data_IF_187222998079
#
_entry.id   IF_187222998079
#
_cell.length_a   1.000
_cell.length_b   1.000
_cell.length_c   1.000
_cell.angle_alpha   90.00
_cell.angle_beta   90.00
_cell.angle_gamma   90.00
#
_symmetry.space_group_name_H-M   'P 1'
#
loop_
_entity.id
_entity.type
_entity.pdbx_description
1 polymer ?
#
# COMPACT_ATOMS: atom_id res chain seq x y z
N UNK A 1 -4.79 -7.84 -16.85
CA UNK A 1 -4.32 -8.54 -16.01
C UNK A 1 -4.75 -7.62 -14.82
N UNK A 2 -6.17 -8.00 -14.10
CA UNK A 2 -6.68 -7.43 -12.81
C UNK A 2 -5.90 -7.42 -11.52
N UNK A 3 -4.76 -7.02 -10.97
CA UNK A 3 -4.53 -6.91 -9.91
C UNK A 3 -5.45 -7.13 -8.92
N UNK A 4 -6.01 -8.25 -8.72
CA UNK A 4 -7.15 -7.97 -7.31
C UNK A 4 -6.33 -9.71 -6.83
N UNK A 5 -5.48 -9.74 -7.29
CA UNK A 5 -4.90 -10.84 -6.38
C UNK A 5 -3.69 -10.45 -4.91
N UNK A 6 -3.81 -11.71 -4.19
CA UNK A 6 -3.09 -11.20 -3.00
C UNK A 6 -1.79 -11.19 -3.36
N UNK A 7 -0.51 -10.21 -3.28
CA UNK A 7 0.29 -9.63 -3.96
C UNK A 7 1.32 -9.29 -3.15
N UNK A 8 2.15 -9.71 -3.21
CA UNK A 8 3.67 -9.72 -1.47
C UNK A 8 5.28 -9.60 -2.53
N UNK A 9 5.55 -8.40 -2.18
CA UNK A 9 7.21 -8.67 -2.76
C UNK A 9 8.21 -8.80 -1.45
N UNK A 10 8.92 -9.18 -1.67
CA UNK A 10 9.88 -9.60 -0.77
C UNK A 10 11.49 -9.66 -0.98
N UNK A 11 12.40 -8.91 -0.29
CA UNK A 11 13.79 -9.23 -0.45
C UNK A 11 14.24 -10.02 -0.11
N UNK A 12 15.04 -11.47 -0.71
CA UNK A 12 15.70 -12.46 -0.33
C UNK A 12 16.76 -11.92 0.72
N UNK A 13 17.53 -11.20 0.84
CA UNK A 13 18.63 -10.47 1.34
C UNK A 13 17.80 -10.40 3.47
N UNK A 14 16.45 -10.22 3.38
CA UNK A 14 15.95 -9.80 4.61
C UNK A 14 15.46 -11.03 5.43
N UNK A 15 15.45 -12.53 4.80
CA UNK A 15 15.14 -13.36 5.70
C UNK A 15 16.96 -14.24 6.45
N UNK A 16 16.82 -14.57 7.34
CA UNK A 16 17.83 -15.60 7.85
C UNK A 16 17.74 -17.28 7.76
N UNK A 17 18.48 -17.75 7.69
CA UNK A 17 18.15 -19.39 8.39
C UNK A 17 17.97 -19.56 9.66
N UNK A 18 16.64 -20.29 9.47
CA UNK A 18 16.07 -20.63 11.00
C UNK A 18 17.03 -21.00 11.94
N UNK A 19 16.89 -20.24 13.14
CA UNK A 19 17.60 -20.31 14.19
C UNK A 19 18.59 -19.15 14.67
N UNK A 20 18.82 -18.28 13.51
CA UNK A 20 19.15 -16.99 13.69
C UNK A 20 18.77 -15.99 13.78
N UNK A 21 19.05 -14.79 14.34
CA UNK A 21 18.22 -13.34 14.76
C UNK A 21 18.28 -13.23 13.30
N UNK A 22 16.70 -13.13 12.47
CA UNK A 22 16.28 -12.66 11.68
C UNK A 22 14.93 -12.85 11.33
N UNK A 23 14.36 -12.85 10.10
CA UNK A 23 13.40 -12.91 9.92
C UNK A 23 12.89 -14.53 8.87
N UNK A 24 12.07 -15.25 9.22
CA UNK A 24 11.92 -16.07 9.10
C UNK A 24 11.47 -16.59 7.61
N UNK A 25 11.46 -17.36 6.50
CA UNK A 25 10.54 -17.45 5.14
C UNK A 25 9.38 -17.56 5.84
N UNK A 26 8.47 -18.55 6.47
CA UNK A 26 7.44 -18.49 6.83
C UNK A 26 6.38 -17.29 7.08
N UNK A 27 6.90 -16.02 7.44
CA UNK A 27 6.82 -14.70 7.28
C UNK A 27 6.10 -13.72 6.02
N UNK A 28 6.64 -14.81 5.05
CA UNK A 28 6.03 -14.45 3.81
C UNK A 28 4.47 -14.31 3.52
N UNK A 29 4.09 -16.04 3.83
CA UNK A 29 2.83 -16.53 3.82
C UNK A 29 1.88 -15.82 4.81
N UNK A 30 2.44 -15.69 6.22
CA UNK A 30 2.18 -14.53 6.92
C UNK A 30 1.66 -13.52 6.75
N UNK A 31 2.29 -12.83 5.81
CA UNK A 31 2.49 -11.12 5.76
C UNK A 31 1.55 -10.93 4.21
N UNK A 32 1.20 -12.49 3.31
CA UNK A 32 0.43 -12.31 2.34
C UNK A 32 -0.94 -12.89 2.72
N UNK A 33 -1.27 -13.30 3.57
CA UNK A 33 -2.42 -13.05 3.99
C UNK A 33 -3.29 -11.97 4.91
N UNK A 34 -2.60 -11.78 5.40
CA UNK A 34 -2.45 -9.91 6.09
C UNK A 34 -2.80 -9.00 5.19
N UNK A 35 -2.14 -8.95 4.33
CA UNK A 35 -2.57 -8.35 3.02
C UNK A 35 -3.78 -8.52 2.58
N UNK A 36 -4.13 -10.27 1.99
CA UNK A 36 -5.46 -10.49 1.63
C UNK A 36 -6.57 -10.49 2.65
N UNK A 37 -6.44 -10.53 3.78
CA UNK A 37 -7.48 -10.26 4.44
C UNK A 37 -7.65 -9.01 4.66
N UNK A 38 -6.60 -7.80 4.84
CA UNK A 38 -7.15 -6.14 4.44
C UNK A 38 -8.01 -6.26 3.16
N UNK A 39 -7.15 -6.61 1.96
CA UNK A 39 -8.09 -6.21 0.52
C UNK A 39 -9.44 -6.81 0.60
N UNK A 40 -9.73 -7.92 1.10
CA UNK A 40 -11.38 -8.56 1.11
C UNK A 40 -12.07 -7.80 2.59
N UNK A 41 -11.25 -7.24 3.49
CA UNK A 41 -12.07 -6.06 4.32
C UNK A 41 -12.18 -5.16 3.07
N UNK A 42 -11.24 -4.16 2.80
CA UNK A 42 -11.87 -3.25 2.37
C UNK A 42 -12.52 -3.25 0.99
N UNK A 43 -12.69 -4.58 0.28
CA UNK A 43 -13.60 -4.60 -0.84
C UNK A 43 -14.82 -4.68 -0.09
N UNK A 44 -15.17 -6.00 0.86
CA UNK A 44 -16.19 -6.32 1.60
C UNK A 44 -17.15 -4.37 2.52
N UNK A 45 -16.07 -3.62 2.83
CA UNK A 45 -16.74 -2.48 3.08
C UNK A 45 -17.46 -1.69 2.07
N UNK A 46 -16.49 -1.60 1.04
CA UNK A 46 -16.83 -0.99 -0.47
C UNK A 46 -18.25 -1.68 -1.12
N UNK A 47 -18.40 -3.20 -0.69
CA UNK A 47 -19.78 -3.54 -1.61
C UNK A 47 -20.79 -3.00 -0.42
N UNK A 48 -20.58 -2.69 1.14
CA UNK A 48 -21.73 -2.51 2.15
C UNK A 48 -21.73 -0.88 1.75
N UNK A 49 -20.56 -0.20 1.59
CA UNK A 49 -20.93 1.49 1.41
C UNK A 49 -22.40 2.11 1.27
N UNK A 50 -23.01 1.50 0.66
CA UNK A 50 -24.20 2.72 0.36
C UNK A 50 -25.35 1.99 1.67
N UNK A 51 -25.47 0.64 2.19
CA UNK A 51 -26.22 0.92 3.33
C UNK A 51 -25.39 1.27 4.15
N UNK A 52 -24.15 1.49 4.78
CA UNK A 52 -23.46 2.10 5.91
C UNK A 52 -23.44 3.83 5.74
N UNK A 53 -23.58 4.29 4.22
CA UNK A 53 -24.06 5.96 4.42
C UNK A 53 -26.16 6.13 4.71
N UNK A 54 -26.59 4.83 4.07
CA UNK A 54 -27.76 5.00 4.93
C UNK A 54 -27.75 5.26 6.44
N UNK A 55 -27.02 4.41 7.22
CA UNK A 55 -27.28 4.25 8.79
C UNK A 55 -26.30 5.32 9.27
N UNK A 56 -25.81 5.65 8.84
CA UNK A 56 -24.77 6.99 9.25
C UNK A 56 -25.84 7.93 8.91
N UNK A 57 -26.12 8.41 7.84
CA UNK A 57 -27.16 9.74 7.86
C UNK A 57 -28.40 9.35 8.73
N UNK A 58 -28.66 8.09 9.39
CA UNK A 58 -30.04 8.12 10.06
C UNK A 58 -29.16 8.19 11.86
N UNK A 59 -28.32 8.10 12.16
CA UNK A 59 -27.24 8.46 13.83
C UNK A 59 -26.93 9.96 13.44
N UNK A 60 -26.59 10.41 12.12
CA UNK A 60 -26.52 11.95 12.35
C UNK A 60 -27.86 12.66 12.36
N UNK A 61 -28.74 11.92 11.39
CA UNK A 61 -30.42 12.81 11.55
C UNK A 61 -30.85 12.36 13.56
N UNK A 62 -30.31 11.31 14.24
CA UNK A 62 -30.81 11.21 15.40
C UNK A 62 -30.26 12.19 16.30
N UNK A 63 -28.71 12.39 16.45
CA UNK A 63 -28.62 13.62 16.85
C UNK A 63 -28.87 15.20 16.37
N UNK A 64 -29.05 15.46 15.47
CA UNK A 64 -29.49 16.57 14.90
C UNK A 64 -31.06 16.56 15.53
N UNK A 65 -32.42 15.78 15.08
CA UNK A 65 -33.68 15.34 16.05
C UNK A 65 -33.48 14.26 17.29
N UNK A 66 -33.23 14.58 17.67
CA UNK A 66 -33.21 13.13 18.61
C UNK A 66 -34.87 12.18 18.94
N UNK A 67 -35.06 10.79 18.87
CA UNK A 67 -36.33 10.46 18.67
C UNK A 67 -36.85 11.06 20.08
N UNK A 68 -38.98 11.09 19.61
CA UNK A 68 -39.28 10.91 21.62
C UNK A 68 -39.05 10.31 22.36
N UNK A 69 -38.52 10.77 23.36
CA UNK A 69 -38.19 9.49 24.52
C UNK A 69 -39.53 9.11 24.82
N UNK A 70 -39.88 7.55 24.54
CA UNK A 70 -40.96 6.84 24.89
C UNK A 70 -40.40 6.69 26.75
N UNK A 71 -41.18 7.21 27.84
CA UNK A 71 -41.03 7.32 28.51
C UNK A 71 -42.34 6.33 28.90
N UNK A 72 -41.75 5.20 29.90
CA UNK A 72 -42.24 4.15 30.65
C UNK A 72 -42.77 5.14 31.75
N UNK A 73 -44.28 5.63 31.51
CA UNK A 73 -45.14 6.02 31.90
C UNK A 73 -46.78 5.32 31.92
N UNK A 74 -46.89 4.45 32.40
CA UNK A 74 -48.53 4.08 32.70
C UNK A 74 -49.57 5.49 32.61
N UNK A 75 -50.12 5.64 31.91
CA UNK A 75 -51.15 6.53 31.48
C UNK A 75 -51.55 5.99 30.66
N UNK A 76 -53.19 6.22 31.11
CA UNK A 76 -54.43 5.37 30.58
C UNK A 76 -55.01 6.50 29.96
N UNK A 77 -55.42 6.34 28.22
CA UNK A 77 -56.73 7.06 28.02
C UNK A 77 -56.05 8.43 27.24
N UNK A 78 -55.84 9.00 26.20
CA UNK A 78 -55.88 9.94 25.27
C UNK A 78 -55.36 9.97 23.77
N UNK A 79 -56.06 9.29 22.89
CA UNK A 79 -55.56 9.78 21.45
C UNK A 79 -55.40 10.83 21.38
N UNK A 80 -53.90 11.13 20.71
CA UNK A 80 -54.02 12.68 20.08
C UNK A 80 -52.57 12.10 18.90
N UNK A 81 -52.64 12.51 17.96
CA UNK A 81 -51.87 12.36 16.84
C UNK A 81 -50.96 13.39 17.26
N UNK A 82 -49.64 12.43 17.37
CA UNK A 82 -48.49 12.94 17.84
C UNK A 82 -47.59 12.22 16.78
N UNK A 83 -47.62 12.04 15.60
CA UNK A 83 -46.59 11.05 14.65
C UNK A 83 -46.26 12.08 13.47
N UNK A 84 -47.13 13.02 12.96
CA UNK A 84 -46.47 13.19 11.85
C UNK A 84 -45.79 14.88 11.83
N UNK A 85 -45.75 15.60 12.93
CA UNK A 85 -44.46 16.68 12.77
C UNK A 85 -43.21 16.54 13.06
N UNK A 86 -43.17 15.46 13.30
CA UNK A 86 -41.56 15.00 14.03
C UNK A 86 -41.00 14.04 12.81
N UNK A 87 -42.07 13.35 11.60
CA UNK A 87 -41.02 13.10 10.68
C UNK A 87 -40.99 13.88 9.70
N UNK A 88 -42.01 15.17 9.53
CA UNK A 88 -41.65 16.40 8.68
C UNK A 88 -39.88 17.08 8.92
N UNK A 89 -40.23 17.16 10.41
CA UNK A 89 -38.79 17.69 10.30
C UNK A 89 -37.46 17.02 10.27
N UNK A 90 -37.63 15.88 10.40
CA UNK A 90 -36.43 15.18 9.88
C UNK A 90 -36.44 14.73 8.60
N UNK A 91 -37.52 14.42 7.64
CA UNK A 91 -37.48 14.27 6.56
C UNK A 91 -36.97 15.90 6.08
N UNK A 92 -36.92 17.34 6.40
CA UNK A 92 -36.62 18.44 5.47
C UNK A 92 -35.34 18.34 6.31
N UNK A 93 -34.58 17.77 7.79
CA UNK A 93 -33.37 17.74 7.98
C UNK A 93 -32.30 16.73 6.85
N UNK A 94 -33.01 15.78 6.81
CA UNK A 94 -32.40 14.50 5.90
C UNK A 94 -32.10 15.11 4.39
N UNK A 95 -33.25 16.39 3.76
CA UNK A 95 -33.45 16.69 2.42
C UNK A 95 -31.66 18.04 2.48
N UNK A 96 -32.02 18.56 3.50
CA UNK A 96 -30.77 19.54 3.32
C UNK A 96 -29.34 18.94 4.22
N UNK A 97 -29.63 17.97 4.56
CA UNK A 97 -28.37 16.81 5.19
C UNK A 97 -27.53 16.39 3.71
N UNK A 98 -28.50 16.01 2.58
CA UNK A 98 -28.00 15.22 1.50
C UNK A 98 -27.71 16.74 -0.10
N UNK A 99 -28.01 17.64 0.58
CA UNK A 99 -27.88 19.10 -0.23
C UNK A 99 -26.75 19.58 0.40
N UNK A 100 -25.70 18.63 1.04
CA UNK A 100 -24.82 19.52 2.01
C UNK A 100 -24.91 20.71 2.45
N UNK A 101 -26.33 21.16 2.53
CA UNK A 101 -26.33 22.66 3.05
C UNK A 101 -25.63 22.70 4.62
N UNK A 102 -25.78 21.55 5.46
CA UNK A 102 -25.39 21.61 7.21
C UNK A 102 -24.06 20.86 7.15
N UNK A 103 -23.53 20.79 6.12
CA UNK A 103 -21.79 20.32 6.15
C UNK A 103 -20.48 20.90 7.46
N UNK A 104 -21.04 22.33 7.63
CA UNK A 104 -20.43 23.13 7.98
C UNK A 104 -20.29 22.68 9.32
N UNK A 105 -21.91 22.68 10.23
CA UNK A 105 -22.40 22.59 11.36
C UNK A 105 -22.14 21.28 12.31
N UNK A 106 -21.36 21.73 13.41
CA UNK A 106 -20.75 20.84 14.25
C UNK A 106 -22.06 20.12 15.27
N UNK A 107 -21.69 18.77 15.17
CA UNK A 107 -23.07 17.84 15.89
C UNK A 107 -21.73 17.45 16.74
N UNK A 108 -22.30 16.77 18.33
CA UNK A 108 -21.70 15.98 19.32
C UNK A 108 -22.41 14.24 18.78
N UNK A 109 -21.28 13.65 18.43
CA UNK A 109 -21.33 12.27 18.37
C UNK A 109 -20.64 10.90 18.90
N UNK A 110 -21.48 9.86 19.20
CA UNK A 110 -20.58 9.05 19.89
C UNK A 110 -19.67 7.94 18.92
N UNK A 111 -18.35 8.45 19.01
CA UNK A 111 -17.70 7.23 18.51
C UNK A 111 -17.17 6.11 19.20
N UNK A 112 -16.47 4.78 18.54
CA UNK A 112 -16.28 4.19 18.66
C UNK A 112 -15.07 3.94 18.79
N UNK A 113 -13.91 4.32 20.03
CA UNK A 113 -12.55 4.93 20.02
C UNK A 113 -11.30 3.55 19.52
N UNK A 114 -10.80 3.15 18.46
CA UNK A 114 -10.23 2.32 18.26
C UNK A 114 -9.11 1.93 19.38
N UNK A 115 -9.15 1.00 20.09
CA UNK A 115 -8.17 0.92 21.04
C UNK A 115 -6.99 1.05 20.36
N UNK A 116 -6.21 2.22 21.04
CA UNK A 116 -4.79 1.87 20.84
C UNK A 116 -3.80 0.63 21.16
N UNK A 117 -3.95 -0.43 20.25
CA UNK A 117 -3.44 -1.60 20.79
C UNK A 117 -2.42 -1.02 21.62
N UNK A 118 -2.38 -1.83 22.93
CA UNK A 118 -1.14 -1.80 23.93
C UNK A 118 -0.57 -2.64 22.82
N UNK A 119 0.56 -2.45 22.19
CA UNK A 119 1.39 -3.24 21.55
C UNK A 119 2.26 -3.62 22.68
N UNK A 120 1.65 -5.30 23.15
CA UNK A 120 2.38 -5.80 24.38
C UNK A 120 3.59 -6.20 23.51
N UNK A 121 4.90 -5.51 23.69
CA UNK A 121 6.36 -6.46 22.67
C UNK A 121 6.36 -7.59 23.87
N UNK A 122 6.11 -8.73 23.21
CA UNK A 122 5.84 -10.20 23.65
C UNK A 122 7.33 -10.58 22.93
N UNK A 123 7.98 -11.23 23.73
CA UNK A 123 9.27 -11.74 23.11
C UNK A 123 8.96 -12.76 22.14
N UNK A 124 10.10 -13.45 21.21
CA UNK A 124 9.31 -14.22 20.42
C UNK A 124 8.91 -15.72 20.94
N UNK A 125 8.22 -16.22 20.93
CA UNK A 125 7.18 -17.34 21.37
C UNK A 125 6.08 -17.34 22.44
N UNK A 126 6.17 -15.88 22.01
CA UNK A 126 4.88 -15.90 23.20
C UNK A 126 3.19 -15.24 22.69
N UNK A 127 3.35 -15.57 20.97
CA UNK A 127 2.57 -14.96 20.32
C UNK A 127 1.18 -15.03 20.97
N UNK A 128 0.88 -16.82 21.52
CA UNK A 128 0.07 -17.13 21.27
C UNK A 128 -0.80 -16.57 22.70
N UNK A 129 0.02 -15.97 23.89
CA UNK A 129 -0.56 -16.10 24.99
C UNK A 129 -0.98 -14.56 25.15
N UNK A 130 -0.23 -13.69 24.45
CA UNK A 130 -0.56 -12.42 24.35
C UNK A 130 -1.80 -11.64 23.26
N UNK A 131 -2.40 -12.93 22.60
CA UNK A 131 -3.61 -13.33 21.77
C UNK A 131 -4.74 -13.32 22.39
N UNK A 132 -4.29 -14.41 23.40
CA UNK A 132 -5.13 -14.74 24.65
C UNK A 132 -5.52 -13.47 25.75
N UNK A 133 -4.48 -12.78 25.84
CA UNK A 133 -4.65 -11.93 27.27
C UNK A 133 -5.62 -10.72 26.37
N UNK A 134 -5.74 -10.43 24.87
CA UNK A 134 -6.02 -9.30 24.09
C UNK A 134 -7.16 -9.72 24.21
N UNK A 135 -7.75 -11.15 24.02
CA UNK A 135 -8.89 -11.19 23.46
C UNK A 135 -10.01 -11.32 25.16
N UNK A 136 -9.26 -11.74 26.00
CA UNK A 136 -9.52 -11.38 27.43
C UNK A 136 -9.71 -10.12 27.58
N UNK A 137 -8.81 -9.14 27.53
CA UNK A 137 -9.09 -8.19 27.34
C UNK A 137 -9.93 -7.31 26.88
N UNK A 138 -10.59 -7.74 25.41
CA UNK A 138 -11.62 -7.88 25.13
C UNK A 138 -13.07 -7.79 25.40
N UNK A 139 -12.89 -8.99 26.01
CA UNK A 139 -14.26 -9.40 26.36
C UNK A 139 -14.59 -8.63 27.83
N UNK A 140 -13.87 -8.19 28.84
CA UNK A 140 -13.83 -7.43 29.91
C UNK A 140 -14.01 -5.67 30.04
N UNK A 141 -13.89 -5.53 28.74
CA UNK A 141 -13.70 -4.06 28.34
C UNK A 141 -14.80 -3.48 27.13
N UNK A 142 -16.18 -3.42 27.71
CA UNK A 142 -16.94 -2.48 26.62
C UNK A 142 -16.02 -1.64 26.28
N UNK A 143 -16.63 -1.32 24.89
CA UNK A 143 -16.17 -0.27 23.47
C UNK A 143 -16.38 1.23 24.43
N UNK A 144 -15.24 1.79 24.99
CA UNK A 144 -15.30 2.78 25.77
C UNK A 144 -16.11 3.84 24.29
N UNK A 145 -17.45 4.34 24.00
CA UNK A 145 -18.25 5.43 23.03
C UNK A 145 -17.68 6.76 24.08
N UNK A 146 -16.75 7.71 23.19
CA UNK A 146 -16.22 8.78 23.38
C UNK A 146 -16.76 9.66 22.67
N UNK A 147 -17.79 10.73 23.27
CA UNK A 147 -18.19 11.97 22.22
C UNK A 147 -17.69 12.82 21.85
N UNK A 148 -17.19 13.25 20.58
CA UNK A 148 -16.69 14.25 19.80
C UNK A 148 -17.59 15.01 19.12
N UNK A 149 -16.94 16.14 19.27
CA UNK A 149 -17.94 17.33 18.40
C UNK A 149 -16.91 17.30 16.92
N UNK A 150 -17.74 17.04 15.84
CA UNK A 150 -17.59 17.28 14.51
C UNK A 150 -17.96 18.00 13.61
N UNK A 151 -17.63 18.34 12.48
CA UNK A 151 -18.44 19.09 11.59
C UNK A 151 -19.45 17.82 10.97
N UNK A 152 -20.49 18.05 10.49
CA UNK A 152 -21.20 16.68 9.84
C UNK A 152 -20.76 16.46 8.31
N UNK A 153 -20.04 16.89 7.63
CA UNK A 153 -19.33 16.35 6.40
C UNK A 153 -18.46 15.14 7.35
N UNK A 154 -17.77 15.36 8.12
CA UNK A 154 -16.76 14.59 8.64
C UNK A 154 -17.14 13.67 9.65
N UNK A 155 -18.20 14.12 10.53
CA UNK A 155 -18.90 13.12 11.27
C UNK A 155 -19.71 11.59 10.00
N UNK A 156 -20.36 12.55 8.93
CA UNK A 156 -20.71 10.97 8.11
C UNK A 156 -19.78 10.05 7.61
N UNK A 157 -18.61 11.04 7.59
CA UNK A 157 -17.30 10.04 6.49
C UNK A 157 -17.30 8.74 7.64
N UNK A 158 -16.94 9.21 8.84
CA UNK A 158 -16.53 8.82 10.20
C UNK A 158 -17.38 7.67 10.64
N UNK A 159 -18.69 8.14 10.66
CA UNK A 159 -19.83 7.07 10.79
C UNK A 159 -20.33 5.96 9.81
N UNK A 160 -20.00 6.64 8.77
CA UNK A 160 -20.35 5.37 7.40
C UNK A 160 -19.09 4.85 7.17
N UNK A 161 -17.92 5.03 7.91
CA UNK A 161 -16.58 3.61 7.55
C UNK A 161 -16.89 2.76 8.96
N UNK A 162 -17.67 3.22 10.28
CA UNK A 162 -17.20 2.45 11.01
C UNK A 162 -19.13 1.61 11.08
N UNK A 163 -20.21 2.13 10.29
CA UNK A 163 -21.47 1.74 9.82
C UNK A 163 -20.67 0.48 8.88
N UNK A 164 -19.99 0.23 8.15
CA UNK A 164 -19.38 -0.51 7.48
C UNK A 164 -18.91 -1.29 7.71
N UNK A 165 -18.24 -1.36 8.84
CA UNK A 165 -17.38 -2.33 9.50
C UNK A 165 -18.12 -3.17 10.65
N UNK A 166 -19.04 -2.72 10.78
CA UNK A 166 -20.27 -3.16 11.52
C UNK A 166 -20.89 -4.37 10.45
N UNK A 167 -21.23 -4.26 9.37
CA UNK A 167 -22.19 -4.59 8.26
C UNK A 167 -21.18 -5.78 7.88
N UNK A 168 -20.17 -6.11 7.84
CA UNK A 168 -18.83 -6.93 7.39
C UNK A 168 -18.87 -7.44 8.80
N UNK A 169 -19.28 -9.52 8.03
CA UNK A 169 -18.92 -10.17 8.79
C UNK A 169 -16.86 -11.11 8.62
N UNK A 170 -16.64 -10.86 10.05
CA UNK A 170 -15.03 -11.31 10.13
C UNK A 170 -14.40 -12.49 9.50
N UNK A 171 -15.56 -13.87 9.91
CA UNK A 171 -15.42 -14.88 9.64
C UNK A 171 -15.65 -15.37 8.10
N UNK A 172 -16.18 -14.70 7.59
CA UNK A 172 -16.55 -14.57 5.61
C UNK A 172 -15.40 -13.66 4.91
N UNK A 173 -14.54 -12.86 5.74
CA UNK A 173 -13.45 -12.62 5.10
C UNK A 173 -12.09 -13.07 5.28
N UNK A 174 -12.07 -13.80 6.79
CA UNK A 174 -10.98 -14.98 7.00
C UNK A 174 -11.20 -15.75 5.77
N UNK A 175 -12.27 -16.44 5.78
CA UNK A 175 -12.69 -17.67 4.81
C UNK A 175 -12.04 -17.23 3.39
N UNK A 176 -12.64 -16.33 2.95
CA UNK A 176 -12.48 -15.79 1.34
C UNK A 176 -10.79 -15.59 1.35
N UNK A 177 -10.42 -14.53 2.42
CA UNK A 177 -8.99 -14.11 2.11
C UNK A 177 -7.53 -15.57 2.64
N UNK A 178 -8.18 -16.67 3.25
CA UNK A 178 -7.50 -18.07 3.27
C UNK A 178 -7.34 -18.09 1.41
N UNK A 179 -8.79 -18.80 0.90
CA UNK A 179 -9.01 -19.05 -0.03
C UNK A 179 -8.36 -18.29 -1.43
N UNK A 180 -8.01 -16.98 -1.16
CA UNK A 180 -8.20 -16.42 -2.17
C UNK A 180 -6.22 -16.34 -2.19
N UNK A 181 -5.59 -16.29 -0.91
CA UNK A 181 -4.41 -16.33 -0.87
C UNK A 181 -3.44 -17.71 -1.18
N UNK A 182 -4.46 -18.88 -1.00
CA UNK A 182 -4.41 -20.38 -1.48
C UNK A 182 -4.13 -20.37 -3.07
N UNK A 183 -5.20 -20.15 -3.83
CA UNK A 183 -5.26 -20.17 -5.10
C UNK A 183 -5.02 -18.85 -6.04
N UNK A 184 -4.49 -17.47 -5.74
CA UNK A 184 -4.58 -16.61 -6.53
C UNK A 184 -3.33 -15.94 -6.13
N UNK A 185 -2.45 -16.46 -4.83
CA UNK A 185 -1.93 -15.75 -3.97
C UNK A 185 -0.24 -15.34 -5.17
N UNK A 186 -0.01 -14.52 -4.91
CA UNK A 186 1.64 -14.14 -5.55
C UNK A 186 2.52 -13.86 -4.50
N UNK A 187 3.92 -13.96 -4.74
CA UNK A 187 4.58 -13.96 -3.62
C UNK A 187 5.73 -13.17 -4.45
N UNK A 188 6.57 -12.53 -4.71
CA UNK A 188 7.49 -11.68 -5.68
C UNK A 188 8.79 -11.68 -4.86
N UNK A 189 9.92 -12.46 -5.37
CA UNK A 189 11.15 -12.63 -4.05
C UNK A 189 12.50 -11.97 -5.06
N UNK A 190 12.94 -10.65 -4.70
CA UNK A 190 13.69 -9.86 -4.96
C UNK A 190 14.94 -10.14 -4.94
N UNK A 191 16.03 -9.68 -5.17
CA UNK A 191 17.49 -9.69 -5.01
C UNK A 191 17.88 -10.95 -4.81
N UNK A 192 17.06 -12.49 -5.50
CA UNK A 192 17.57 -13.90 -5.40
C UNK A 192 19.20 -14.03 -5.57
N UNK A 193 19.39 -13.46 -6.22
CA UNK A 193 20.97 -13.33 -6.65
C UNK A 193 21.92 -13.15 -5.30
N UNK A 194 21.73 -12.90 -4.75
CA UNK A 194 22.33 -12.23 -3.29
C UNK A 194 22.64 -13.54 -1.98
N UNK A 195 21.11 -14.45 -2.41
CA UNK A 195 21.53 -15.54 -1.65
C UNK A 195 22.35 -16.81 -2.55
N UNK A 196 22.22 -16.54 -3.80
CA UNK A 196 23.16 -17.77 -4.70
C UNK A 196 24.53 -17.80 -3.93
N UNK A 197 25.44 -18.99 -3.90
CA UNK A 197 26.60 -18.54 -3.22
C UNK A 197 27.98 -19.45 -4.44
N UNK A 198 28.52 -18.70 -4.39
CA UNK A 198 29.84 -19.34 -5.33
C UNK A 198 30.96 -20.34 -3.70
N UNK A 199 30.98 -21.45 -4.59
CA UNK A 199 31.34 -22.46 -3.97
C UNK A 199 32.46 -22.41 -2.60
N UNK A 200 33.61 -21.19 -2.95
CA UNK A 200 34.77 -20.98 -2.35
C UNK A 200 35.34 -20.42 -1.58
N UNK A 201 34.05 -19.37 -0.65
CA UNK A 201 34.88 -18.92 0.76
C UNK A 201 33.43 -19.11 1.89
N UNK A 202 34.29 -20.16 2.95
CA UNK A 202 33.71 -20.16 3.79
C UNK A 202 33.22 -19.12 4.70
N UNK A 203 32.28 -19.46 5.26
CA UNK A 203 31.47 -18.86 7.16
C UNK A 203 29.77 -18.08 6.45
N UNK A 204 30.03 -16.87 5.64
CA UNK A 204 29.17 -16.69 5.13
C UNK A 204 28.26 -16.87 4.38
N UNK A 205 28.40 -17.91 3.58
CA UNK A 205 28.15 -19.01 3.02
C UNK A 205 26.87 -19.85 2.90
N UNK A 206 27.31 -20.77 4.27
CA UNK A 206 26.09 -21.50 4.96
C UNK A 206 25.29 -20.60 5.25
N UNK A 207 24.94 -19.42 6.00
CA UNK A 207 23.35 -18.62 5.89
C UNK A 207 22.73 -18.69 5.32
N UNK A 208 23.36 -18.22 4.05
CA UNK A 208 23.01 -17.64 2.24
C UNK A 208 21.99 -19.33 1.33
N UNK A 209 22.93 -20.01 1.73
CA UNK A 209 22.28 -21.64 1.49
C UNK A 209 21.42 -22.03 2.29
N UNK A 210 21.61 -21.72 3.88
CA UNK A 210 19.98 -21.79 4.29
C UNK A 210 19.11 -21.66 4.30
N UNK A 211 19.14 -20.33 3.91
CA UNK A 211 17.85 -19.55 3.51
C UNK A 211 17.38 -19.93 2.21
N UNK A 212 18.09 -20.33 1.34
CA UNK A 212 17.61 -21.28 -0.12
C UNK A 212 16.91 -22.47 0.28
N UNK A 213 17.35 -23.05 1.52
CA UNK A 213 16.52 -24.60 1.69
C UNK A 213 15.64 -24.28 3.21
N UNK A 214 15.54 -23.09 3.09
CA UNK A 214 14.45 -22.87 4.25
C UNK A 214 13.05 -22.31 3.01
N UNK A 215 13.58 -21.46 1.88
CA UNK A 215 12.68 -21.25 0.71
C UNK A 215 12.39 -22.56 0.20
N UNK A 216 12.76 -23.27 -0.31
CA UNK A 216 12.16 -24.72 -0.98
C UNK A 216 10.97 -25.21 -0.51
N UNK A 217 11.04 -25.55 1.33
CA UNK A 217 9.51 -25.93 1.06
C UNK A 217 8.03 -24.89 0.84
N UNK A 218 8.43 -23.78 0.93
CA UNK A 218 7.34 -23.11 0.54
C UNK A 218 6.98 -23.12 -0.72
N UNK A 219 8.47 -22.85 -2.00
CA UNK A 219 7.75 -23.24 -3.53
C UNK A 219 7.60 -24.41 -3.71
N UNK A 220 8.02 -25.51 -3.19
CA UNK A 220 7.67 -27.07 -3.42
C UNK A 220 5.99 -27.32 -2.43
N UNK A 221 5.25 -26.44 -2.16
CA UNK A 221 3.94 -26.58 -1.44
C UNK A 221 4.32 -27.09 0.13
N UNK A 222 4.00 -26.45 0.99
CA UNK A 222 3.56 -26.72 2.22
C UNK A 222 2.54 -25.97 2.92
N UNK A 223 2.20 -26.43 4.31
CA UNK A 223 1.33 -26.07 5.05
C UNK A 223 1.88 -24.90 6.05
N UNK A 224 1.47 -23.42 6.36
CA UNK A 224 2.00 -22.40 7.23
C UNK A 224 0.83 -22.16 7.82
N UNK A 225 1.04 -22.16 9.27
CA UNK A 225 0.43 -21.60 10.26
C UNK A 225 0.52 -20.24 10.14
N UNK A 226 -0.77 -19.65 10.28
CA UNK A 226 -1.21 -18.29 10.48
C UNK A 226 -2.28 -17.87 11.49
N UNK A 227 -2.39 -16.75 11.70
CA UNK A 227 -2.95 -16.30 13.31
C UNK A 227 -4.84 -16.57 12.41
N UNK A 228 -4.73 -16.36 11.14
CA UNK A 228 -6.20 -16.82 10.80
C UNK A 228 -6.70 -17.99 10.42
N UNK A 229 -5.28 -19.02 10.65
CA UNK A 229 -5.68 -20.74 9.93
C UNK A 229 -4.31 -20.94 9.09
N UNK A 230 -4.49 -21.99 8.81
CA UNK A 230 -3.17 -22.73 8.12
C UNK A 230 -3.61 -22.56 6.84
N UNK A 231 -2.39 -22.33 6.10
CA UNK A 231 -2.58 -22.18 4.26
C UNK A 231 -1.89 -22.85 3.83
N UNK A 232 -2.01 -23.47 2.68
CA UNK A 232 -1.42 -24.35 1.57
C UNK A 232 -0.81 -23.34 0.47
N UNK A 233 0.54 -23.96 0.38
CA UNK A 233 1.72 -22.79 -0.55
C UNK A 233 1.17 -23.44 -1.76
N UNK A 234 0.77 -24.70 -2.29
CA UNK A 234 0.87 -25.11 -3.08
C UNK A 234 0.38 -24.85 -4.94
N UNK A 235 -0.55 -23.93 -4.48
CA UNK A 235 -1.02 -22.75 -5.63
C UNK A 235 -0.85 -21.24 -5.34
N UNK A 236 0.41 -21.18 -4.95
CA UNK A 236 0.77 -19.70 -4.60
C UNK A 236 1.75 -19.74 -5.49
N UNK A 237 1.57 -18.50 -6.63
CA UNK A 237 2.65 -18.39 -7.82
C UNK A 237 3.86 -17.74 -7.37
N UNK A 238 4.69 -17.97 -7.46
CA UNK A 238 6.46 -17.93 -6.70
C UNK A 238 7.22 -17.37 -8.16
N UNK A 239 7.45 -15.46 -7.67
CA UNK A 239 8.17 -15.00 -9.04
C UNK A 239 9.42 -14.56 -8.28
N UNK A 240 10.89 -15.17 -8.84
CA UNK A 240 11.92 -14.65 -8.07
C UNK A 240 12.80 -13.55 -9.01
N UNK A 241 13.26 -12.70 -8.87
CA UNK A 241 14.19 -11.95 -9.88
C UNK A 241 15.65 -11.65 -9.10
N UNK A 242 16.56 -11.44 -9.78
CA UNK A 242 17.73 -11.36 -9.78
C UNK A 242 18.62 -10.29 -10.61
N UNK A 243 19.80 -9.58 -10.51
CA UNK A 243 20.47 -8.95 -11.52
C UNK A 243 21.52 -10.10 -12.15
N UNK A 244 22.17 -11.33 -11.32
CA UNK A 244 22.94 -12.05 -11.32
C UNK A 244 24.10 -11.18 -12.22
N UNK A 245 24.81 -10.18 -11.58
CA UNK A 245 25.94 -9.48 -12.33
C UNK A 245 27.00 -10.56 -11.71
N UNK A 246 27.27 -10.89 -10.54
CA UNK A 246 28.52 -11.42 -9.77
C UNK A 246 27.92 -12.96 -10.11
N UNK A 247 26.78 -13.43 -9.86
CA UNK A 247 26.52 -14.67 -9.61
C UNK A 247 26.08 -15.37 -10.94
N UNK A 248 25.58 -16.55 -11.11
CA UNK A 248 24.62 -16.93 -12.28
C UNK A 248 22.68 -17.91 -11.43
N UNK A 249 22.41 -18.09 -12.13
CA UNK A 249 21.09 -18.85 -12.01
C UNK A 249 21.56 -20.08 -11.28
N UNK A 250 22.68 -20.64 -12.23
CA UNK A 250 23.42 -22.10 -11.66
C UNK A 250 23.55 -21.66 -10.56
N UNK A 251 23.88 -21.37 -9.54
CA UNK A 251 25.02 -21.17 -8.30
C UNK A 251 23.61 -21.24 -7.27
N UNK A 252 22.09 -21.05 -7.47
CA UNK A 252 21.09 -21.36 -6.88
C UNK A 252 21.30 -22.71 -6.48
N UNK A 253 20.91 -23.32 -5.29
CA UNK A 253 20.81 -24.99 -4.87
C UNK A 253 20.33 -25.84 -6.23
N UNK A 254 20.99 -26.44 -6.60
CA UNK A 254 19.95 -27.82 -7.66
C UNK A 254 18.17 -27.64 -7.52
N UNK A 255 17.81 -27.89 -6.31
CA UNK A 255 16.57 -28.16 -6.13
C UNK A 255 15.50 -27.03 -6.32
N UNK A 256 16.03 -26.04 -5.65
CA UNK A 256 15.73 -24.62 -6.45
C UNK A 256 15.53 -24.34 -6.73
N UNK A 257 16.40 -24.61 -8.26
CA UNK A 257 16.54 -24.15 -9.54
C UNK A 257 15.18 -25.28 -10.52
N UNK A 258 15.25 -26.84 -9.58
CA UNK A 258 14.18 -26.85 -10.20
C UNK A 258 12.71 -26.78 -10.10
N UNK A 259 12.53 -25.42 -8.86
CA UNK A 259 11.14 -25.31 -9.17
C UNK A 259 11.00 -23.90 -9.21
N UNK A 260 11.91 -22.98 -10.47
CA UNK A 260 12.15 -21.64 -10.77
C UNK A 260 12.81 -22.29 -12.47
N UNK A 261 12.04 -23.39 -13.34
CA UNK A 261 11.98 -23.76 -14.25
C UNK A 261 11.84 -22.87 -15.47
N UNK A 262 11.22 -21.63 -15.54
CA UNK A 262 10.07 -20.60 -16.37
C UNK A 262 11.66 -19.76 -15.94
N UNK A 263 12.53 -18.92 -17.22
CA UNK A 263 13.24 -18.12 -16.80
C UNK A 263 12.86 -17.20 -17.92
N UNK A 264 12.93 -16.07 -17.68
CA UNK A 264 12.90 -14.67 -18.74
C UNK A 264 13.78 -14.07 -18.30
N UNK A 265 14.62 -13.14 -18.95
CA UNK A 265 15.94 -12.26 -19.24
C UNK A 265 15.22 -11.41 -19.85
N UNK A 266 15.08 -10.01 -19.04
CA UNK A 266 14.68 -8.60 -19.05
C UNK A 266 15.79 -8.18 -20.28
N UNK A 267 15.75 -7.88 -21.30
CA UNK A 267 16.39 -6.41 -22.06
C UNK A 267 16.53 -5.40 -22.04
N UNK A 268 17.51 -4.44 -21.82
CA UNK A 268 17.45 -2.84 -21.43
C UNK A 268 16.77 -2.34 -22.25
N UNK A 269 16.43 -1.37 -21.46
CA UNK A 269 15.54 -0.49 -21.66
C UNK A 269 15.72 0.62 -23.23
N UNK A 270 14.65 0.87 -23.93
CA UNK A 270 15.48 1.63 -25.22
C UNK A 270 15.08 3.12 -24.85
N UNK A 271 15.24 3.93 -26.06
CA UNK A 271 14.99 5.32 -25.90
C UNK A 271 13.26 5.55 -25.93
N UNK A 272 13.04 4.60 -26.00
CA UNK A 272 11.58 4.81 -26.31
C UNK A 272 10.83 3.98 -25.59
N UNK A 273 11.27 3.62 -25.35
CA UNK A 273 11.01 2.65 -23.24
C UNK A 273 10.78 4.03 -22.60
N UNK A 274 11.86 4.67 -22.29
CA UNK A 274 12.48 5.76 -21.41
C UNK A 274 11.33 6.86 -21.90
N UNK A 275 10.95 7.28 -22.86
CA UNK A 275 10.08 8.46 -23.01
C UNK A 275 8.42 7.74 -22.56
N UNK A 276 8.21 6.47 -23.24
CA UNK A 276 7.26 5.53 -22.64
C UNK A 276 7.05 6.08 -21.36
N UNK A 277 8.03 5.70 -20.25
CA UNK A 277 7.96 5.89 -19.14
C UNK A 277 7.93 7.31 -18.62
N UNK A 278 8.05 8.23 -19.22
CA UNK A 278 8.32 9.36 -18.72
C UNK A 278 7.13 10.26 -19.09
N UNK A 279 5.82 9.44 -19.94
CA UNK A 279 4.82 10.30 -20.54
C UNK A 279 3.99 9.40 -19.97
N UNK A 280 3.87 8.12 -20.35
CA UNK A 280 2.14 7.39 -20.79
C UNK A 280 2.13 6.53 -19.25
N UNK A 281 2.91 6.66 -18.04
CA UNK A 281 2.67 5.83 -16.75
C UNK A 281 1.51 7.10 -15.97
N UNK A 282 0.78 6.31 -15.55
CA UNK A 282 -0.06 6.61 -14.60
C UNK A 282 0.26 7.91 -13.04
N UNK A 283 1.58 7.81 -12.87
CA UNK A 283 2.44 8.56 -11.65
C UNK A 283 3.83 8.54 -12.55
N UNK A 284 4.07 9.53 -14.26
CA UNK A 284 5.25 9.81 -14.47
C UNK A 284 6.21 10.35 -13.74
N UNK A 285 7.40 10.64 -13.70
CA UNK A 285 8.00 11.50 -13.19
C UNK A 285 7.66 12.96 -13.29
N UNK A 286 7.47 13.53 -14.57
CA UNK A 286 7.16 14.34 -15.32
C UNK A 286 5.99 15.36 -14.24
N UNK A 287 5.12 14.19 -14.31
CA UNK A 287 3.78 14.63 -13.90
C UNK A 287 3.84 14.78 -11.87
N UNK A 288 5.12 13.87 -11.49
CA UNK A 288 5.41 14.29 -10.19
C UNK A 288 6.23 15.02 -9.81
N UNK A 289 6.91 16.04 -10.66
CA UNK A 289 7.44 16.90 -10.34
C UNK A 289 6.59 18.12 -10.40
N UNK A 290 5.94 18.17 -12.10
CA UNK A 290 4.77 19.17 -12.05
C UNK A 290 4.32 19.15 -10.86
N UNK A 291 3.47 18.49 -10.31
CA UNK A 291 2.49 18.26 -8.99
C UNK A 291 3.81 18.70 -8.12
N UNK A 292 5.18 18.35 -7.56
CA UNK A 292 5.88 19.40 -6.41
C UNK A 292 5.95 20.38 -6.72
N UNK A 293 6.40 20.95 -7.88
CA UNK A 293 6.62 22.50 -8.06
C UNK A 293 5.51 23.54 -7.87
N UNK A 294 4.21 22.83 -8.45
CA UNK A 294 3.17 23.05 -8.30
C UNK A 294 2.65 23.78 -6.71
N UNK A 295 3.36 23.04 -5.45
CA UNK A 295 2.38 23.42 -4.48
C UNK A 295 3.18 24.98 -4.20
N UNK A 296 4.72 25.10 -4.82
CA UNK A 296 5.41 26.39 -4.55
C UNK A 296 4.82 27.61 -5.47
N UNK A 297 3.47 26.98 -6.20
CA UNK A 297 2.79 27.91 -7.24
C UNK A 297 3.82 28.10 -8.29
N UNK A 298 4.73 27.42 -8.94
CA UNK A 298 5.32 27.15 -9.86
C UNK A 298 5.20 25.89 -11.33
N UNK A 299 4.78 26.62 -12.36
CA UNK A 299 4.11 26.21 -13.33
C UNK A 299 5.29 25.23 -14.34
N UNK A 300 5.25 24.35 -14.39
CA UNK A 300 6.63 23.49 -15.18
C UNK A 300 5.93 22.72 -16.33
N UNK A 301 6.63 22.91 -17.41
CA UNK A 301 5.98 22.61 -18.73
C UNK A 301 7.42 21.65 -19.34
N UNK A 302 7.16 20.60 -19.97
CA UNK A 302 8.06 20.11 -20.85
C UNK A 302 7.66 19.95 -22.41
N UNK A 303 8.51 20.46 -23.41
CA UNK A 303 8.46 20.69 -24.77
C UNK A 303 8.78 18.52 -25.05
N UNK A 304 8.19 18.53 -26.01
CA UNK A 304 8.35 16.91 -26.55
C UNK A 304 9.69 16.24 -27.23
N UNK A 305 10.51 17.46 -27.78
CA UNK A 305 11.96 17.41 -27.48
C UNK A 305 12.80 17.89 -26.15
N UNK A 306 12.13 18.19 -25.32
CA UNK A 306 13.01 17.93 -23.72
C UNK A 306 12.96 16.30 -23.52
N UNK A 307 11.72 15.54 -23.37
CA UNK A 307 11.57 14.08 -22.88
C UNK A 307 11.93 13.80 -23.96
N UNK A 308 12.19 13.49 -25.04
CA UNK A 308 12.85 12.62 -25.90
C UNK A 308 14.42 13.01 -25.47
N UNK A 309 15.19 14.12 -25.89
CA UNK A 309 16.37 14.39 -25.13
C UNK A 309 16.71 13.80 -24.09
N UNK A 310 15.94 13.79 -22.83
CA UNK A 310 16.01 13.17 -21.75
C UNK A 310 16.38 11.95 -21.75
N UNK A 311 15.08 11.28 -22.38
CA UNK A 311 15.19 9.94 -22.62
C UNK A 311 16.36 9.02 -23.33
N UNK A 312 17.57 10.15 -24.34
CA UNK A 312 18.20 9.93 -25.00
C UNK A 312 19.23 9.63 -23.89
N UNK A 313 19.90 11.11 -22.92
CA UNK A 313 20.68 11.01 -22.38
C UNK A 313 20.51 9.87 -20.99
N UNK A 314 19.46 9.52 -20.86
CA UNK A 314 19.30 8.34 -19.49
C UNK A 314 20.20 7.28 -19.97
N UNK A 315 19.73 6.79 -21.72
CA UNK A 315 19.95 5.54 -22.27
C UNK A 315 21.39 5.50 -22.50
N UNK A 316 21.97 7.02 -23.06
CA UNK A 316 23.27 6.85 -23.50
C UNK A 316 24.16 6.44 -21.94
N UNK A 317 23.72 7.09 -21.10
CA UNK A 317 24.48 7.10 -19.39
C UNK A 317 24.20 5.47 -19.34
N UNK A 318 23.31 5.23 -18.88
CA UNK A 318 22.82 3.76 -18.80
C UNK A 318 23.97 2.57 -19.89
N UNK A 319 24.33 2.84 -20.68
CA UNK A 319 24.86 2.60 -21.66
C UNK A 319 26.77 2.13 -21.45
N UNK A 320 26.88 3.39 -20.98
CA UNK A 320 28.63 3.86 -20.62
C UNK A 320 28.53 3.36 -19.16
N UNK A 321 27.71 3.74 -18.37
CA UNK A 321 27.73 3.14 -16.92
C UNK A 321 26.82 1.73 -16.35
N UNK A 322 27.09 1.63 -15.01
CA UNK A 322 26.40 0.89 -14.78
C UNK A 322 24.53 0.72 -14.95
N UNK A 323 23.73 -0.11 -15.80
CA UNK A 323 22.61 -0.10 -16.34
C UNK A 323 21.84 -0.37 -14.88
N UNK A 324 21.15 0.89 -14.63
CA UNK A 324 20.22 0.76 -13.41
C UNK A 324 19.11 0.71 -14.05
N UNK A 325 18.63 0.83 -15.06
CA UNK A 325 17.31 0.73 -15.90
C UNK A 325 16.56 2.43 -15.62
N UNK A 326 15.25 2.57 -15.53
CA UNK A 326 14.58 3.35 -15.18
C UNK A 326 14.66 4.16 -14.21
N UNK A 327 15.39 3.70 -13.10
CA UNK A 327 15.92 4.75 -12.07
C UNK A 327 16.94 5.81 -12.54
N UNK A 328 17.80 5.47 -13.28
CA UNK A 328 18.65 6.34 -14.53
C UNK A 328 17.33 7.78 -14.63
N UNK A 329 16.17 7.49 -14.87
CA UNK A 329 15.41 8.83 -15.04
C UNK A 329 15.73 9.94 -14.04
N UNK A 330 15.49 8.97 -12.85
CA UNK A 330 14.78 10.18 -11.68
C UNK A 330 16.35 10.57 -11.29
N UNK A 331 17.15 10.46 -11.82
CA UNK A 331 18.88 10.97 -11.36
C UNK A 331 18.88 12.29 -12.08
N UNK A 332 18.51 11.65 -13.39
CA UNK A 332 18.72 12.58 -14.70
C UNK A 332 18.07 13.80 -14.76
N UNK A 333 16.68 13.77 -14.08
CA UNK A 333 15.57 14.69 -13.84
C UNK A 333 15.89 15.58 -12.65
N UNK A 334 16.20 14.78 -11.74
CA UNK A 334 16.72 15.41 -10.21
C UNK A 334 17.65 16.53 -10.51
N UNK A 335 19.03 16.31 -11.20
CA UNK A 335 19.59 17.37 -12.08
C UNK A 335 19.42 18.09 -12.65
N UNK A 336 18.43 17.75 -13.80
CA UNK A 336 17.72 18.84 -14.48
C UNK A 336 17.19 19.88 -13.53
N UNK A 337 16.59 19.85 -12.65
CA UNK A 337 15.94 20.49 -12.53
C UNK A 337 15.84 20.88 -10.58
N UNK A 338 17.13 20.36 -10.01
CA UNK A 338 18.16 21.27 -8.68
C UNK A 338 17.78 22.76 -8.80
N UNK A 339 18.36 23.51 -9.86
CA UNK A 339 18.40 24.85 -9.32
C UNK A 339 16.96 25.30 -9.40
N UNK A 340 15.92 24.53 -10.22
CA UNK A 340 14.41 25.41 -10.57
C UNK A 340 14.01 24.63 -8.98
N UNK A 341 14.23 23.76 -8.71
CA UNK A 341 13.75 23.55 -7.43
C UNK A 341 14.38 23.71 -6.18
N UNK A 342 15.06 24.26 -6.00
CA UNK A 342 15.64 25.21 -4.89
C UNK A 342 15.61 26.55 -4.67
N UNK A 343 15.53 27.26 -5.79
CA UNK A 343 14.81 28.35 -6.16
C UNK A 343 13.30 28.47 -6.19
N UNK A 344 12.28 27.35 -6.16
CA UNK A 344 10.95 27.40 -6.48
C UNK A 344 10.00 28.15 -5.27
N UNK A 345 10.72 27.98 -4.29
CA UNK A 345 9.51 29.19 -2.86
C UNK A 345 9.82 30.97 -3.49
N UNK A 346 10.70 30.78 -4.34
CA UNK A 346 11.33 32.74 -4.46
C UNK A 346 10.33 32.71 -6.56
N UNK A 347 9.76 32.17 -6.95
CA UNK A 347 9.98 31.97 -8.17
C UNK A 347 8.09 31.80 -8.20
N UNK A 348 7.34 32.06 -7.18
CA UNK A 348 5.90 31.64 -6.93
C UNK A 348 5.25 32.31 -8.13
N UNK A 349 4.28 31.97 -9.11
CA UNK A 349 3.29 31.86 -10.23
C UNK A 349 4.40 32.04 -11.61
N UNK A 350 5.54 32.00 -11.66
CA UNK A 350 6.48 31.34 -12.65
C UNK A 350 6.07 30.57 -13.80
N UNK A 351 6.05 30.81 -15.18
CA UNK A 351 6.38 29.35 -16.00
C UNK A 351 7.77 28.90 -16.22
N UNK A 352 8.00 27.71 -15.85
CA UNK A 352 8.96 27.01 -16.42
C UNK A 352 9.39 26.34 -17.76
N UNK A 353 9.65 26.49 -18.56
CA UNK A 353 9.31 25.53 -19.55
C UNK A 353 10.66 25.20 -19.92
N UNK A 354 11.22 23.72 -20.10
CA UNK A 354 12.04 23.31 -20.56
C UNK A 354 12.00 22.42 -22.13
N UNK A 355 13.04 22.76 -22.65
CA UNK A 355 13.67 22.08 -24.20
C UNK A 355 14.60 21.85 -24.12
N UNK A 356 14.35 21.16 -24.87
CA UNK A 356 15.80 20.14 -25.65
C UNK A 356 16.87 21.03 -24.92
N UNK A 357 17.10 22.79 -25.83
CA UNK A 357 18.65 23.14 -25.12
C UNK A 357 18.95 23.33 -23.87
N UNK A 358 17.91 23.61 -23.08
CA UNK A 358 17.94 23.86 -21.43
C UNK A 358 18.30 22.01 -21.04
N UNK A 359 18.00 21.18 -21.26
CA UNK A 359 18.38 19.58 -20.92
C UNK A 359 19.72 19.31 -21.45
N UNK A 360 20.14 19.94 -22.87
CA UNK A 360 21.98 20.00 -23.04
C UNK A 360 22.71 21.03 -22.15
N UNK A 361 21.77 22.08 -22.24
CA UNK A 361 23.14 23.03 -21.40
C UNK A 361 23.34 22.61 -19.64
N UNK A 362 22.46 21.83 -19.31
CA UNK A 362 22.10 21.17 -17.88
C UNK A 362 22.80 20.10 -17.59
N UNK A 363 22.96 18.78 -18.59
CA UNK A 363 22.87 17.60 -18.65
C UNK A 363 24.16 17.12 -19.31
N UNK A 364 24.85 18.01 -20.74
CA UNK A 364 25.79 17.78 -21.29
C UNK A 364 27.41 17.17 -20.41
N UNK A 365 27.43 18.11 -19.15
CA UNK A 365 28.63 17.55 -18.85
C UNK A 365 28.34 16.13 -18.14
N UNK A 366 26.87 15.48 -17.85
CA UNK A 366 27.18 14.04 -17.05
C UNK A 366 27.03 13.31 -18.02
N UNK A 367 26.43 14.03 -19.76
CA UNK A 367 26.58 12.86 -20.74
C UNK A 367 28.27 12.28 -21.01
N UNK A 368 29.05 13.72 -20.98
CA UNK A 368 30.26 13.39 -21.25
C UNK A 368 31.51 13.15 -20.44
N UNK A 369 31.21 12.88 -19.38
CA UNK A 369 32.33 12.66 -18.28
C UNK A 369 31.60 11.46 -17.64
N UNK A 370 32.61 10.26 -17.39
CA UNK A 370 32.53 8.98 -16.86
C UNK A 370 32.53 9.02 -15.57
N UNK A 371 33.33 9.69 -14.67
CA UNK A 371 33.43 10.01 -13.43
C UNK A 371 32.79 10.69 -13.03
N UNK A 372 32.09 11.92 -13.39
CA UNK A 372 30.91 12.77 -12.91
C UNK A 372 29.61 11.72 -12.92
N UNK A 373 29.73 11.17 -13.73
CA UNK A 373 27.98 10.43 -13.68
C UNK A 373 28.57 8.80 -12.54
N UNK A 374 29.97 8.53 -11.86
CA UNK A 374 29.56 7.63 -11.17
C UNK A 374 29.72 8.27 -9.54
N UNK A 375 30.08 9.61 -9.26
CA UNK A 375 29.57 10.40 -7.72
C UNK A 375 28.36 11.17 -8.32
N UNK A 376 27.72 11.36 -8.94
CA UNK A 376 26.75 12.50 -8.96
C UNK A 376 25.25 11.63 -9.76
N UNK A 377 25.58 10.48 -9.78
CA UNK A 377 24.49 9.74 -10.40
C UNK A 377 24.43 8.39 -9.36
#
# INVERSE_FOLDING_TARGET
MCIRDSFIKVEATKFTEVGYVGKDVDSIVRDLVDMAVKQERETAMKRQRARAEDAAEERVLDALVPPPRTGFGFDAGGSTEKGSGDNTARQVMRKRLREGALNEKEIEIEVNEPRAGLEIMTPPGMEEMAEQMKNLFSQMGGARRKSRKLKIGDAMKLLADEEAAKLVNDDDIKTRALANTENNGIVFIDEIDKIATRSEVGGADVSRQGVQRDLLPLVEGTTVSTKYGMVKTDHILFIASGAFHLSKPSDLIPELQGRFPIRVELAPLSVDDFEAILTSTHASLIKQYQALLGTEGVTLQFEPAAIRRLAQIAHDVNERTENIGARRLATVMERLLDEVSFEAPNRSGERVNIDAAIVDARLAELARNEDLSRYIL
#
